data_IF_162900771402
#
_entry.id   IF_162900771402
#
_cell.length_a   1.000
_cell.length_b   1.000
_cell.length_c   1.000
_cell.angle_alpha   90.00
_cell.angle_beta   90.00
_cell.angle_gamma   90.00
#
_symmetry.space_group_name_H-M   'P 1'
#
loop_
_entity.id
_entity.type
_entity.pdbx_description
1 polymer ?
#
# COMPACT_ATOMS: atom_id res chain seq x y z
N UNK A 1 33.56 -8.68 0.67
CA UNK A 1 32.97 -9.67 2.10
C UNK A 1 32.56 -10.88 1.48
N UNK A 2 31.36 -10.82 0.42
CA UNK A 2 30.67 -11.43 0.02
C UNK A 2 30.96 -13.16 0.07
N UNK A 3 32.41 -12.92 -0.70
CA UNK A 3 33.07 -14.06 -1.51
C UNK A 3 33.56 -15.19 -0.58
N UNK A 4 33.90 -14.70 0.54
CA UNK A 4 34.51 -15.38 1.76
C UNK A 4 33.48 -15.88 2.64
N UNK A 5 32.35 -15.77 2.94
CA UNK A 5 31.30 -17.05 3.69
C UNK A 5 30.81 -17.68 2.77
N UNK A 6 30.35 -17.76 1.14
CA UNK A 6 30.37 -19.24 0.21
C UNK A 6 31.49 -19.65 0.30
N UNK A 7 32.37 -19.72 0.68
CA UNK A 7 33.62 -20.60 0.15
C UNK A 7 33.77 -21.25 1.47
N UNK A 8 33.08 -20.52 2.54
CA UNK A 8 33.53 -21.22 3.70
C UNK A 8 32.01 -22.48 4.32
N UNK A 9 30.89 -22.05 4.17
CA UNK A 9 29.72 -22.97 4.35
C UNK A 9 29.84 -23.91 2.88
N UNK A 10 30.49 -23.55 1.24
CA UNK A 10 30.86 -25.12 1.01
C UNK A 10 31.67 -26.14 1.48
N UNK A 11 32.65 -25.78 1.94
CA UNK A 11 33.62 -26.26 2.75
C UNK A 11 33.29 -27.10 3.71
N UNK A 12 32.38 -26.44 4.13
CA UNK A 12 31.67 -27.21 6.00
C UNK A 12 30.85 -28.67 5.32
N UNK A 13 29.68 -28.11 4.03
CA UNK A 13 29.05 -29.15 3.69
C UNK A 13 29.38 -30.09 3.42
N UNK A 14 30.57 -30.05 2.55
CA UNK A 14 31.66 -31.04 1.83
C UNK A 14 32.25 -31.53 2.70
N UNK A 15 32.34 -31.22 3.71
CA UNK A 15 32.95 -32.36 5.00
C UNK A 15 31.94 -33.24 6.00
N UNK A 16 31.09 -32.72 6.03
CA UNK A 16 29.85 -33.21 6.73
C UNK A 16 29.14 -34.12 6.31
N UNK A 17 28.93 -34.36 4.81
CA UNK A 17 28.33 -35.08 3.67
C UNK A 17 29.27 -36.23 3.52
N UNK A 18 30.75 -35.85 3.58
CA UNK A 18 31.83 -37.03 3.65
C UNK A 18 31.68 -37.92 4.72
N UNK A 19 31.49 -37.72 5.72
CA UNK A 19 31.35 -38.41 7.29
C UNK A 19 30.02 -38.80 7.92
N UNK A 20 28.94 -38.60 7.13
CA UNK A 20 27.82 -38.70 7.75
C UNK A 20 26.86 -38.46 6.72
N UNK A 21 25.91 -39.47 5.63
CA UNK A 21 25.49 -38.99 4.72
C UNK A 21 23.95 -38.87 5.24
N UNK A 22 23.41 -39.49 6.34
CA UNK A 22 22.23 -39.67 6.74
C UNK A 22 22.09 -37.88 7.59
N UNK A 23 23.07 -37.12 7.96
CA UNK A 23 23.22 -35.96 8.36
C UNK A 23 22.94 -35.16 7.78
N UNK A 24 23.22 -35.27 6.29
CA UNK A 24 22.69 -33.98 5.05
C UNK A 24 21.75 -34.25 4.71
N UNK A 25 21.06 -35.75 4.46
CA UNK A 25 19.86 -35.98 4.45
C UNK A 25 18.66 -35.07 5.29
N UNK A 26 19.02 -35.15 6.88
CA UNK A 26 18.30 -34.34 7.73
C UNK A 26 18.39 -33.01 7.23
N UNK A 27 19.29 -32.50 7.14
CA UNK A 27 19.60 -31.75 7.39
C UNK A 27 18.54 -30.07 5.79
N UNK A 28 19.01 -31.41 4.50
CA UNK A 28 17.54 -31.00 3.43
C UNK A 28 16.56 -30.80 3.63
N UNK A 29 15.91 -32.31 4.25
CA UNK A 29 14.50 -32.21 4.92
C UNK A 29 14.37 -30.97 5.87
N UNK A 30 14.97 -30.89 6.58
CA UNK A 30 14.86 -29.92 7.62
C UNK A 30 14.21 -28.40 7.21
N UNK A 31 15.59 -28.50 6.34
CA UNK A 31 15.23 -27.14 5.11
C UNK A 31 14.02 -27.08 4.43
N UNK A 32 13.31 -28.04 3.71
CA UNK A 32 12.46 -28.00 3.04
C UNK A 32 11.35 -28.12 3.99
N UNK A 33 11.15 -28.69 4.97
CA UNK A 33 9.90 -28.58 6.10
C UNK A 33 10.13 -26.86 6.19
N UNK A 34 11.12 -26.21 7.22
CA UNK A 34 10.97 -24.96 7.01
C UNK A 34 10.89 -24.41 6.22
N UNK A 35 11.27 -24.10 5.23
CA UNK A 35 10.51 -23.67 3.58
C UNK A 35 9.04 -23.58 3.53
N UNK A 36 8.67 -24.40 3.70
CA UNK A 36 7.25 -25.05 3.53
C UNK A 36 6.30 -24.26 4.61
N UNK A 37 6.67 -24.18 6.21
CA UNK A 37 5.94 -23.90 7.34
C UNK A 37 6.12 -22.53 6.96
N UNK A 38 7.27 -21.79 6.50
CA UNK A 38 7.45 -20.25 6.18
C UNK A 38 6.67 -19.88 5.20
N UNK A 39 6.40 -20.43 3.78
CA UNK A 39 5.63 -20.13 2.95
C UNK A 39 4.12 -20.31 3.41
N UNK A 40 3.51 -21.39 4.07
CA UNK A 40 2.31 -21.43 4.46
C UNK A 40 2.53 -20.26 5.61
N UNK A 41 2.73 -20.26 6.11
CA UNK A 41 2.82 -18.78 7.48
C UNK A 41 2.71 -17.91 6.71
N UNK A 42 3.30 -17.34 5.54
CA UNK A 42 3.45 -16.01 5.08
C UNK A 42 2.29 -15.72 4.01
N UNK A 43 1.99 -16.64 3.29
CA UNK A 43 0.80 -16.70 2.73
C UNK A 43 -0.68 -16.70 3.32
N UNK A 44 -0.43 -16.96 4.85
CA UNK A 44 -1.78 -16.42 5.94
C UNK A 44 -1.74 -15.20 6.72
N UNK A 45 -0.55 -14.62 7.05
CA UNK A 45 -0.35 -13.87 7.10
C UNK A 45 -0.88 -12.38 6.10
N UNK A 46 -0.29 -12.67 5.06
CA UNK A 46 -0.61 -11.73 3.80
C UNK A 46 -2.11 -12.14 2.97
N UNK A 47 -2.76 -12.94 3.51
CA UNK A 47 -3.82 -13.22 2.89
C UNK A 47 -4.85 -12.09 2.68
N UNK A 48 -5.35 -10.96 3.73
CA UNK A 48 -6.28 -9.87 3.78
C UNK A 48 -4.85 -8.71 3.19
N UNK A 49 -3.70 -8.78 3.35
CA UNK A 49 -3.06 -7.96 2.68
C UNK A 49 -3.45 -6.54 1.84
N UNK A 50 -3.61 -5.34 1.67
CA UNK A 50 -4.56 -4.85 0.75
C UNK A 50 -4.16 -3.23 0.95
N UNK A 51 -4.20 -2.62 -0.19
CA UNK A 51 -4.06 -0.87 -0.06
C UNK A 51 -5.67 -0.76 -0.96
N UNK A 52 -6.64 0.47 0.03
CA UNK A 52 -7.51 0.85 -0.88
C UNK A 52 -7.87 2.10 -0.39
N UNK A 53 -8.89 2.60 -1.34
CA UNK A 53 -9.87 3.44 -0.96
C UNK A 53 -10.96 3.40 -0.41
N UNK A 54 -11.47 4.08 1.05
CA UNK A 54 -12.91 3.92 1.18
C UNK A 54 -13.68 5.14 0.53
N UNK A 55 -14.82 4.75 0.46
CA UNK A 55 -15.84 5.56 -0.62
C UNK A 55 -15.43 6.05 -2.25
N UNK A 56 -15.73 7.02 -2.53
CA UNK A 56 -16.03 6.90 -4.41
C UNK A 56 -14.44 7.75 -4.77
N UNK A 57 -13.43 7.00 -5.33
CA UNK A 57 -12.31 7.40 -6.04
C UNK A 57 -12.48 8.79 -6.94
N UNK A 58 -13.86 9.33 -7.61
CA UNK A 58 -14.18 9.93 -8.44
C UNK A 58 -14.78 11.22 -7.84
N UNK A 59 -15.27 11.73 -7.78
CA UNK A 59 -15.91 12.82 -6.65
C UNK A 59 -16.51 14.22 -7.53
N UNK A 60 -18.00 14.48 -8.14
CA UNK A 60 -18.14 15.50 -9.11
C UNK A 60 -19.40 16.56 -8.24
N UNK A 61 -18.08 17.68 -8.44
CA UNK A 61 -19.52 18.94 -7.83
C UNK A 61 -19.23 19.74 -9.16
N UNK A 62 -20.92 20.65 -8.80
CA UNK A 62 -21.48 21.67 -9.71
C UNK A 62 -20.70 22.51 -9.18
N UNK A 63 -20.14 24.15 -9.89
CA UNK A 63 -20.01 25.49 -9.63
C UNK A 63 -20.81 26.04 -8.88
N UNK A 64 -20.38 27.04 -7.97
CA UNK A 64 -21.45 27.32 -6.56
C UNK A 64 -22.37 26.32 -6.08
N UNK A 65 -21.81 25.22 -6.11
CA UNK A 65 -22.34 24.45 -4.96
C UNK A 65 -22.02 24.77 -3.28
N UNK A 66 -22.09 24.83 -2.28
CA UNK A 66 -21.85 24.85 -1.34
C UNK A 66 -21.82 26.68 -0.41
N UNK A 67 -21.86 27.40 -1.66
CA UNK A 67 -21.57 28.73 -1.82
C UNK A 67 -20.01 29.45 -1.95
N UNK A 68 -19.81 28.43 -2.81
CA UNK A 68 -18.12 28.39 -3.29
C UNK A 68 -17.26 27.44 -2.65
N UNK A 69 -17.40 27.04 -1.73
CA UNK A 69 -16.67 25.83 -1.19
C UNK A 69 -17.18 24.57 -0.37
N UNK A 70 -16.78 23.53 -0.84
CA UNK A 70 -17.37 22.55 -0.33
C UNK A 70 -16.89 21.38 0.58
N UNK A 71 -16.73 20.60 2.00
CA UNK A 71 -15.75 20.31 2.85
C UNK A 71 -16.30 19.08 2.13
N UNK A 72 -15.31 18.45 1.31
CA UNK A 72 -15.13 16.97 1.24
C UNK A 72 -14.54 15.78 2.42
N UNK A 73 -15.60 15.32 2.90
CA UNK A 73 -15.39 14.00 4.31
C UNK A 73 -13.71 13.24 3.83
N UNK A 74 -12.83 13.38 5.10
CA UNK A 74 -12.08 12.49 4.90
C UNK A 74 -12.88 10.90 4.99
N UNK A 75 -13.24 10.29 4.04
CA UNK A 75 -13.28 8.74 3.83
C UNK A 75 -12.36 7.59 4.18
N UNK A 76 -10.83 8.41 4.04
CA UNK A 76 -9.83 7.89 4.09
C UNK A 76 -9.53 6.24 3.39
N UNK A 77 -8.57 5.94 3.96
CA UNK A 77 -8.53 4.52 2.71
C UNK A 77 -8.02 3.27 4.08
N UNK A 78 -7.84 2.12 3.43
CA UNK A 78 -7.78 1.19 4.19
C UNK A 78 -6.10 0.65 4.01
N UNK A 79 -4.70 0.64 4.75
CA UNK A 79 -4.01 -0.28 4.62
C UNK A 79 -3.30 -1.41 5.49
N UNK A 80 -3.50 -2.87 4.91
CA UNK A 80 -3.51 -4.07 5.97
C UNK A 80 -2.14 -4.01 4.98
N UNK A 81 -1.00 -4.25 5.87
CA UNK A 81 -0.03 -5.33 5.64
C UNK A 81 0.96 -6.34 6.67
N UNK A 82 0.81 -7.49 6.29
CA UNK A 82 1.39 -8.36 7.11
C UNK A 82 0.35 -8.56 8.36
N UNK A 83 -1.40 -8.82 7.68
CA UNK A 83 -1.79 -9.06 8.59
C UNK A 83 -2.72 -8.29 9.62
N UNK A 84 -2.03 -6.97 9.56
CA UNK A 84 -2.22 -5.67 10.76
C UNK A 84 -2.34 -4.63 10.04
N UNK A 85 -3.50 -3.26 10.51
CA UNK A 85 -3.56 -2.16 10.22
C UNK A 85 -2.35 -1.38 10.25
N UNK A 86 -2.54 -0.59 8.99
CA UNK A 86 -1.26 0.27 8.86
C UNK A 86 -1.29 1.66 8.14
N UNK A 87 -2.91 1.64 8.35
CA UNK A 87 -3.33 2.99 7.76
C UNK A 87 -2.47 4.23 8.00
N UNK A 88 -1.54 4.55 9.33
CA UNK A 88 -1.05 5.26 9.93
C UNK A 88 0.29 5.75 9.06
N UNK A 89 0.71 4.55 7.89
CA UNK A 89 1.80 4.44 7.63
C UNK A 89 1.40 5.19 5.68
N UNK A 90 0.65 6.10 5.89
CA UNK A 90 0.15 6.56 4.57
C UNK A 90 -0.06 8.14 4.11
N UNK A 91 0.80 8.35 3.89
CA UNK A 91 1.38 9.97 3.16
C UNK A 91 0.07 10.56 2.24
N UNK A 92 -0.40 11.37 2.68
CA UNK A 92 -1.43 12.26 1.64
C UNK A 92 -0.48 13.20 1.08
N UNK A 93 -0.85 13.19 -0.42
CA UNK A 93 -0.22 14.94 -0.84
C UNK A 93 -1.53 15.53 -1.85
N UNK A 94 -1.78 16.72 -1.29
CA UNK A 94 -2.89 17.09 -2.04
C UNK A 94 -2.42 18.79 -2.49
N UNK A 95 -3.29 19.35 -3.54
CA UNK A 95 -3.19 20.39 -3.55
C UNK A 95 -5.22 21.66 -3.10
N UNK A 96 -5.28 20.18 -2.26
CA UNK A 96 -6.72 21.30 -1.50
C UNK A 96 -6.12 21.66 -0.28
N UNK A 97 -7.03 22.18 0.57
CA UNK A 97 -6.58 23.00 1.96
C UNK A 97 -6.93 21.69 3.08
N UNK A 98 -6.36 21.55 4.04
CA UNK A 98 -6.95 20.70 5.18
C UNK A 98 -7.83 21.36 5.75
N UNK A 99 -8.96 20.86 6.23
CA UNK A 99 -9.91 21.11 7.41
C UNK A 99 -9.44 19.97 8.20
N UNK A 100 -10.04 20.72 9.49
CA UNK A 100 -10.35 19.24 10.74
C UNK A 100 -11.16 18.75 10.01
N UNK A 101 -10.78 16.85 9.76
CA UNK A 101 -11.97 16.26 9.32
C UNK A 101 -12.34 15.87 7.87
N UNK A 102 -11.38 16.62 6.55
CA UNK A 102 -11.06 16.70 5.51
C UNK A 102 -10.61 17.70 4.33
N UNK A 103 -11.38 17.95 3.14
CA UNK A 103 -10.48 18.27 2.45
C UNK A 103 -11.67 19.76 2.20
N UNK A 104 -11.09 21.29 1.85
CA UNK A 104 -11.74 21.90 1.06
C UNK A 104 -11.92 22.02 -0.03
N UNK A 105 -13.05 22.16 -1.11
CA UNK A 105 -13.17 21.96 -2.63
C UNK A 105 -13.49 22.65 -2.56
N UNK A 106 -12.76 23.96 -3.27
CA UNK A 106 -13.26 25.25 -4.03
C UNK A 106 -13.83 25.34 -4.82
N UNK A 107 -15.30 26.04 -5.05
CA UNK A 107 -16.59 25.16 -5.85
C UNK A 107 -16.91 26.82 -7.32
N UNK A 108 -16.34 27.43 -6.89
CA UNK A 108 -16.17 29.27 -7.34
C UNK A 108 -15.93 28.85 -8.60
N UNK A 109 -15.15 28.14 -9.07
CA UNK A 109 -14.63 27.94 -10.69
C UNK A 109 -14.42 26.68 -10.68
N UNK A 110 -14.90 26.03 -12.12
CA UNK A 110 -15.00 24.99 -12.87
C UNK A 110 -13.01 24.41 -12.49
N UNK A 111 -12.55 23.40 -11.62
CA UNK A 111 -11.84 22.50 -11.70
C UNK A 111 -11.44 21.28 -11.53
N UNK A 112 -10.21 20.59 -11.61
CA UNK A 112 -9.82 19.29 -11.13
C UNK A 112 -8.73 19.23 -9.95
N UNK A 113 -9.32 18.92 -9.14
CA UNK A 113 -8.36 18.51 -7.73
C UNK A 113 -7.94 17.13 -7.51
N UNK A 114 -6.80 16.71 -7.18
CA UNK A 114 -6.34 15.42 -6.85
C UNK A 114 -5.86 15.22 -5.67
N UNK A 115 -6.57 14.19 -5.14
CA UNK A 115 -5.61 13.67 -3.32
C UNK A 115 -5.08 12.34 -3.64
N UNK A 116 -3.88 12.40 -3.46
CA UNK A 116 -3.15 11.29 -3.46
C UNK A 116 -2.26 11.10 -2.49
N UNK A 117 -2.42 9.02 -2.23
CA UNK A 117 -2.47 7.93 -1.14
C UNK A 117 -1.18 7.53 -1.21
N UNK A 118 -0.21 7.81 -0.90
CA UNK A 118 1.39 7.03 -0.29
C UNK A 118 1.72 6.38 0.54
N UNK A 119 1.70 4.95 0.45
CA UNK A 119 2.13 4.25 1.19
C UNK A 119 3.61 4.50 1.50
N UNK A 120 4.19 4.17 2.84
CA UNK A 120 5.48 4.41 3.26
C UNK A 120 5.65 3.23 3.36
N UNK A 121 4.63 2.04 3.80
CA UNK A 121 4.88 0.73 4.46
C UNK A 121 5.83 -0.01 3.31
N UNK A 122 7.08 -0.65 3.59
CA UNK A 122 7.83 -1.03 2.34
C UNK A 122 7.09 -2.14 1.35
N UNK A 123 6.04 -3.24 1.81
CA UNK A 123 5.30 -3.61 0.76
C UNK A 123 4.69 -3.21 -0.36
N UNK A 124 3.90 -2.09 -0.02
CA UNK A 124 3.45 -1.03 -0.69
C UNK A 124 3.78 0.38 -1.60
N UNK A 125 5.21 0.68 -0.81
CA UNK A 125 5.77 1.81 -1.48
C UNK A 125 5.76 1.80 -2.76
N UNK A 126 5.42 1.05 -3.77
CA UNK A 126 5.37 1.28 -5.28
C UNK A 126 3.68 1.60 -5.53
N UNK A 127 2.92 1.66 -4.93
CA UNK A 127 1.76 1.81 -4.88
C UNK A 127 1.20 3.24 -4.58
N UNK A 128 0.08 3.69 -5.57
CA UNK A 128 -0.58 4.93 -5.02
C UNK A 128 -1.66 4.63 -5.77
N UNK A 129 -2.46 5.17 -4.35
CA UNK A 129 -3.76 5.64 -5.06
C UNK A 129 -4.34 7.12 -5.55
N UNK A 130 -5.36 7.22 -6.53
CA UNK A 130 -5.73 8.68 -6.30
C UNK A 130 -7.26 9.17 -6.34
N UNK A 131 -7.73 9.90 -5.54
CA UNK A 131 -8.94 10.40 -5.90
C UNK A 131 -9.45 11.47 -6.52
N UNK A 132 -9.90 11.99 -7.52
CA UNK A 132 -9.60 12.90 -8.22
C UNK A 132 -11.12 13.44 -7.47
N UNK A 133 -11.45 15.18 -8.02
CA UNK A 133 -12.53 15.56 -7.65
C UNK A 133 -12.48 16.35 -8.20
N UNK A 134 -14.40 16.77 -9.36
CA UNK A 134 -14.34 17.29 -10.52
C UNK A 134 -15.05 18.35 -10.12
N UNK A 135 -14.71 19.99 -10.32
CA UNK A 135 -15.86 20.61 -10.26
C UNK A 135 -16.22 20.92 -11.78
N UNK A 136 -17.36 20.97 -11.95
CA UNK A 136 -17.78 21.41 -13.56
C UNK A 136 -18.97 22.55 -13.45
N UNK A 137 -18.51 22.83 -14.65
CA UNK A 137 -19.35 24.53 -14.71
C UNK A 137 -20.50 24.16 -14.67
N UNK A 138 -21.56 25.45 -14.28
CA UNK A 138 -22.97 25.02 -14.51
C UNK A 138 -23.31 25.25 -15.86
N UNK A 139 -24.16 23.86 -15.90
CA UNK A 139 -24.64 24.07 -17.48
C UNK A 139 -25.56 25.55 -17.93
N UNK A 140 -24.96 26.49 -18.13
CA UNK A 140 -26.31 27.80 -18.35
C UNK A 140 -27.44 27.14 -19.00
N UNK A 141 -28.46 26.96 -18.71
CA UNK A 141 -29.57 26.65 -19.68
C UNK A 141 -30.03 28.10 -20.56
N UNK A 142 -29.71 28.10 -21.72
CA UNK A 142 -29.92 28.17 -22.55
C UNK A 142 -31.27 28.45 -22.70
N UNK A 143 -32.24 29.66 -22.15
CA UNK A 143 -33.40 30.33 -22.54
C UNK A 143 -33.31 31.28 -23.93
#
# INVERSE_FOLDING_TARGET
MAKTVKSTVRRQVRRTAKRNPLAVIVLILALAIGLAVGYVACTALTKNDGFSLKGEKNVVFTVGEGGGSVTLGEDGWTLTALGKDAGDQVKVETDLQTTNGGYTVPTDEPGVYRIVYRPTHFLFSKYSLVRTVTVNATEGGDE
#
